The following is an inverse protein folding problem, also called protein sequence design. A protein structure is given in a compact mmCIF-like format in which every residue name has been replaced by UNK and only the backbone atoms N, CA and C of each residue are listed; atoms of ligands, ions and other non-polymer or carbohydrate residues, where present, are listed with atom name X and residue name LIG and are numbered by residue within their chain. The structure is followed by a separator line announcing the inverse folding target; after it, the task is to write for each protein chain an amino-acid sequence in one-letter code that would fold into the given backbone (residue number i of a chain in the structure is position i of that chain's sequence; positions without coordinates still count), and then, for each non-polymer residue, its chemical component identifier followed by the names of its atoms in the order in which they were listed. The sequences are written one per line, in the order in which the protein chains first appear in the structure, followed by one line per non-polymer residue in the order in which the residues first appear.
data_IF_219818773902
#
_entry.id   IF_219818773902
#
_cell.length_a   1.000
_cell.length_b   1.000
_cell.length_c   1.000
_cell.angle_alpha   90.00
_cell.angle_beta   90.00
_cell.angle_gamma   90.00
#
_symmetry.space_group_name_H-M   'P 1'
#
loop_
_entity.id
_entity.type
_entity.pdbx_description
1 polymer ?
#
# COMPACT_ATOMS: atom_id res chain seq x y z
N UNK A 1 -11.96 9.08 -3.06
CA UNK A 1 -11.72 8.24 -1.63
C UNK A 1 -11.63 6.87 -1.30
N UNK A 2 -11.15 6.23 -1.08
CA UNK A 2 -11.24 4.97 -0.49
C UNK A 2 -12.77 4.82 0.21
N UNK A 3 -13.35 3.93 0.24
CA UNK A 3 -14.15 3.52 1.39
C UNK A 3 -13.77 3.62 2.82
N UNK A 4 -12.68 3.26 3.28
CA UNK A 4 -12.13 3.28 4.68
C UNK A 4 -12.17 4.49 5.30
N UNK A 5 -12.26 4.08 6.88
CA UNK A 5 -12.39 3.17 7.52
C UNK A 5 -13.68 2.74 7.41
N UNK A 6 -14.06 1.74 7.32
CA UNK A 6 -15.67 0.95 7.17
C UNK A 6 -16.09 0.85 8.74
N UNK A 7 -17.32 0.89 9.04
CA UNK A 7 -17.89 0.84 10.17
C UNK A 7 -17.63 -0.49 11.04
N UNK A 8 -17.25 -1.47 9.95
CA UNK A 8 -16.92 -3.04 10.40
C UNK A 8 -15.81 -3.72 10.00
N UNK A 9 -15.28 -4.87 10.31
CA UNK A 9 -14.03 -5.15 9.61
C UNK A 9 -13.70 -5.66 8.37
N UNK A 10 -13.06 -5.32 7.50
CA UNK A 10 -13.12 -4.95 6.00
C UNK A 10 -12.55 -6.78 5.84
N UNK A 11 -13.09 -7.29 4.88
CA UNK A 11 -13.45 -8.53 3.98
C UNK A 11 -12.23 -8.39 2.65
N UNK A 12 -11.04 -8.83 3.22
CA UNK A 12 -10.16 -9.17 2.13
C UNK A 12 -9.27 -10.17 1.91
N UNK A 13 -9.64 -9.84 0.14
CA UNK A 13 -8.84 -11.20 -1.02
C UNK A 13 -7.29 -10.73 -1.57
N UNK A 14 -6.74 -11.68 -1.40
CA UNK A 14 -5.41 -11.74 -1.51
C UNK A 14 -5.20 -12.57 -2.92
N UNK A 15 -4.31 -12.25 -3.70
CA UNK A 15 -4.25 -13.01 -5.33
C UNK A 15 -2.62 -13.00 -5.23
N UNK A 16 -2.30 -14.63 -5.50
CA UNK A 16 -0.96 -14.85 -5.32
C UNK A 16 -0.61 -15.99 -6.49
N UNK A 17 0.64 -15.87 -6.94
CA UNK A 17 0.82 -17.07 -8.22
C UNK A 17 1.99 -17.96 -7.82
N UNK A 18 2.42 -18.17 -6.80
CA UNK A 18 3.86 -18.64 -6.41
C UNK A 18 3.74 -19.29 -4.79
N UNK A 19 4.56 -18.63 -3.78
CA UNK A 19 5.43 -18.69 -2.54
C UNK A 19 4.26 -18.61 -1.85
N UNK A 20 3.58 -17.61 -1.73
CA UNK A 20 2.56 -16.83 -0.95
C UNK A 20 3.55 -16.49 0.20
N UNK A 21 4.60 -15.96 0.70
CA UNK A 21 5.14 -15.45 1.73
C UNK A 21 4.70 -14.22 2.09
N UNK A 22 4.34 -13.24 1.14
CA UNK A 22 3.36 -11.57 2.07
C UNK A 22 2.09 -12.25 2.18
N UNK A 23 1.84 -13.11 1.84
CA UNK A 23 0.35 -13.53 2.07
C UNK A 23 0.22 -14.28 3.11
N UNK A 24 1.34 -15.10 4.23
CA UNK A 24 1.29 -15.28 5.13
C UNK A 24 1.38 -15.11 6.14
N UNK A 25 2.41 -13.64 5.64
CA UNK A 25 2.40 -12.31 6.61
C UNK A 25 0.92 -11.22 6.84
N UNK A 26 0.37 -11.06 5.88
CA UNK A 26 -0.75 -11.05 5.80
C UNK A 26 -1.81 -11.59 6.34
N UNK A 27 -1.83 -13.18 6.42
CA UNK A 27 -2.59 -14.00 6.94
C UNK A 27 -2.25 -14.18 8.80
N UNK A 28 -1.00 -13.96 9.33
CA UNK A 28 -0.77 -13.62 10.44
C UNK A 28 -1.07 -12.33 10.96
N UNK A 29 -0.96 -11.14 10.03
CA UNK A 29 -1.63 -9.94 10.61
C UNK A 29 -3.14 -9.26 10.71
N UNK A 30 -3.75 -10.06 9.84
CA UNK A 30 -5.22 -10.17 10.17
C UNK A 30 -5.85 -11.20 9.89
N UNK A 31 -5.65 -11.92 11.08
CA UNK A 31 -6.61 -13.57 11.51
C UNK A 31 -8.07 -13.38 11.50
N UNK A 32 -8.18 -14.36 11.23
CA UNK A 32 -10.49 -14.59 11.85
C UNK A 32 -10.79 -13.65 12.95
N UNK A 33 -11.56 -12.87 12.46
CA UNK A 33 -12.03 -11.94 13.52
C UNK A 33 -11.27 -10.66 13.97
N UNK A 34 -10.13 -10.57 13.60
CA UNK A 34 -9.49 -8.88 13.96
C UNK A 34 -10.57 -7.96 13.35
N UNK A 35 -9.99 -6.67 14.21
CA UNK A 35 -11.06 -5.49 14.20
C UNK A 35 -11.32 -4.74 13.41
N UNK A 36 -9.83 -4.79 12.54
CA UNK A 36 -10.00 -3.53 11.29
C UNK A 36 -10.34 -4.94 10.27
N UNK A 37 -10.16 -5.82 9.90
CA UNK A 37 -10.37 -6.70 8.97
C UNK A 37 -9.98 -8.04 8.67
N UNK A 38 -9.87 -9.09 7.90
CA UNK A 38 -10.21 -10.38 7.55
C UNK A 38 -9.62 -10.99 6.36
N UNK A 39 -8.76 -11.57 5.72
CA UNK A 39 -8.49 -12.53 4.84
C UNK A 39 -9.79 -13.27 4.52
N UNK A 40 -10.52 -13.38 3.48
CA UNK A 40 -11.56 -14.61 3.53
C UNK A 40 -11.24 -15.25 2.29
N UNK A 41 -10.82 -14.78 1.32
CA UNK A 41 -10.99 -15.49 0.15
C UNK A 41 -9.11 -15.24 -0.56
N UNK A 42 -8.31 -16.20 -0.61
CA UNK A 42 -7.36 -16.28 -1.75
C UNK A 42 -7.59 -16.57 -2.80
N UNK A 43 -6.94 -16.41 -4.25
CA UNK A 43 -6.75 -16.68 -5.49
C UNK A 43 -5.74 -16.97 -6.03
N UNK A 44 -5.51 -17.94 -7.15
CA UNK A 44 -4.07 -18.34 -7.59
C UNK A 44 -4.53 -18.68 -8.74
N UNK A 45 -4.04 -17.68 -9.97
CA UNK A 45 -4.00 -18.29 -11.16
C UNK A 45 -3.38 -19.51 -11.63
N UNK A 46 -2.41 -20.06 -10.71
CA UNK A 46 -2.07 -21.39 -10.63
C UNK A 46 -1.93 -22.33 -9.63
N UNK A 47 -2.74 -23.69 -10.28
CA UNK A 47 -3.16 -24.32 -9.28
C UNK A 47 -2.39 -25.05 -7.99
N UNK A 48 -1.20 -25.21 -8.83
CA UNK A 48 0.13 -25.86 -7.46
C UNK A 48 0.86 -24.32 -6.78
N UNK A 49 0.05 -23.30 -6.93
CA UNK A 49 0.89 -22.37 -6.08
C UNK A 49 0.50 -22.64 -4.59
N UNK A 50 1.79 -22.65 -3.64
CA UNK A 50 1.76 -23.08 -2.23
C UNK A 50 1.10 -21.96 -1.95
N UNK A 51 0.40 -20.88 -1.91
CA UNK A 51 -0.19 -19.72 -1.38
C UNK A 51 -1.35 -20.44 -0.92
N UNK A 52 -2.34 -21.30 -2.01
CA UNK A 52 -3.14 -22.09 -2.05
C UNK A 52 -3.14 -22.83 -0.75
N UNK A 53 -1.81 -23.60 -0.15
CA UNK A 53 -2.09 -24.19 0.93
C UNK A 53 -1.96 -23.45 2.42
N UNK A 54 -0.88 -22.57 2.15
CA UNK A 54 -1.12 -21.70 3.25
C UNK A 54 -2.56 -21.26 3.64
N UNK A 55 -2.94 -20.83 2.71
CA UNK A 55 -4.30 -20.13 3.33
C UNK A 55 -5.48 -21.35 3.61
N UNK A 56 -5.45 -22.49 3.21
CA UNK A 56 -6.15 -23.58 3.50
C UNK A 56 -5.74 -23.93 5.10
N UNK A 57 -4.77 -24.06 5.41
CA UNK A 57 -3.70 -24.25 6.65
C UNK A 57 -4.47 -23.08 7.48
N UNK A 58 -4.34 -22.03 7.36
CA UNK A 58 -5.32 -20.94 8.00
C UNK A 58 -6.74 -21.10 8.43
N UNK A 59 -7.29 -22.16 7.46
CA UNK A 59 -8.70 -22.01 7.40
C UNK A 59 -9.34 -20.97 6.42
N UNK A 60 -8.76 -20.70 5.69
CA UNK A 60 -8.56 -19.31 4.58
C UNK A 60 -9.53 -20.03 3.45
N UNK A 61 -10.53 -19.54 2.53
CA UNK A 61 -11.01 -20.20 1.26
C UNK A 61 -9.72 -20.19 0.77
N UNK A 62 -9.66 -20.59 -0.27
CA UNK A 62 -8.54 -20.72 -1.21
C UNK A 62 -8.98 -21.49 -2.58
N UNK A 63 -9.00 -20.60 -3.81
CA UNK A 63 -9.74 -21.09 -4.84
C UNK A 63 -8.30 -21.25 -5.93
N UNK A 64 -8.43 -21.56 -7.25
CA UNK A 64 -7.55 -21.82 -8.26
C UNK A 64 -8.27 -21.74 -9.22
N UNK A 65 -8.17 -20.50 -9.91
CA UNK A 65 -8.51 -19.94 -10.82
C UNK A 65 -7.25 -19.94 -12.16
N UNK A 66 -7.22 -21.43 -13.10
CA UNK A 66 -6.18 -21.66 -14.12
C UNK A 66 -6.43 -20.52 -14.95
N UNK A 67 -4.93 -19.96 -15.46
CA UNK A 67 -5.33 -18.75 -16.21
C UNK A 67 -5.68 -19.69 -17.76
N UNK A 68 -6.66 -19.49 -18.10
CA UNK A 68 -7.15 -19.25 -19.46
C UNK A 68 -7.69 -18.14 -20.36
N UNK A 69 -6.96 -17.54 -20.22
CA UNK A 69 -6.68 -15.76 -20.44
C UNK A 69 -7.60 -14.59 -19.34
N UNK A 70 -6.52 -13.30 -19.84
CA UNK A 70 -7.29 -12.25 -18.95
C UNK A 70 -8.62 -12.18 -19.01
N UNK A 71 -9.53 -12.41 -19.97
CA UNK A 71 -11.08 -11.94 -19.80
C UNK A 71 -11.77 -13.01 -18.84
N UNK A 72 -11.70 -13.94 -18.97
CA UNK A 72 -11.59 -15.02 -18.64
C UNK A 72 -11.73 -15.37 -17.03
N UNK A 73 -10.29 -15.00 -16.59
CA UNK A 73 -10.12 -15.09 -15.12
C UNK A 73 -10.76 -14.01 -14.62
N UNK A 74 -10.96 -12.48 -15.30
CA UNK A 74 -10.93 -11.59 -14.55
C UNK A 74 -13.05 -11.72 -14.06
N UNK A 75 -13.41 -12.26 -15.24
CA UNK A 75 -15.01 -12.27 -14.98
C UNK A 75 -15.18 -13.10 -13.64
N UNK A 76 -14.06 -14.46 -13.70
CA UNK A 76 -14.55 -14.94 -12.79
C UNK A 76 -14.11 -14.70 -11.40
N UNK A 77 -13.16 -13.79 -11.22
CA UNK A 77 -12.52 -13.01 -10.15
C UNK A 77 -14.00 -12.45 -9.28
N UNK A 78 -13.93 -11.35 -10.43
CA UNK A 78 -14.77 -10.52 -10.21
C UNK A 78 -16.00 -11.28 -9.51
N UNK A 79 -16.33 -12.32 -9.99
CA UNK A 79 -18.28 -12.50 -9.48
C UNK A 79 -17.73 -13.26 -8.06
N UNK A 80 -16.38 -13.93 -7.57
CA UNK A 80 -15.91 -14.55 -6.42
C UNK A 80 -15.89 -13.41 -5.94
N UNK A 81 -15.41 -12.28 -5.80
CA UNK A 81 -14.97 -11.19 -4.76
C UNK A 81 -16.63 -11.01 -4.61
N UNK A 82 -17.64 -10.29 -6.18
CA UNK A 82 -18.80 -9.82 -5.23
C UNK A 82 -20.01 -10.54 -4.71
N UNK A 83 -19.49 -12.26 -4.46
CA UNK A 83 -20.18 -12.97 -3.88
C UNK A 83 -19.96 -13.15 -2.73
N UNK A 84 -18.57 -12.67 -1.71
CA UNK A 84 -18.01 -12.75 -0.42
C UNK A 84 -17.88 -11.15 -0.20
N UNK A 85 -18.35 -10.46 -0.79
CA UNK A 85 -18.73 -9.10 -0.34
C UNK A 85 -17.14 -8.82 -0.18
N UNK A 86 -16.20 -8.66 -0.99
CA UNK A 86 -14.58 -7.90 -0.83
C UNK A 86 -14.68 -6.58 -1.17
N UNK A 87 -13.86 -6.05 0.14
CA UNK A 87 -14.28 -4.87 -0.26
C UNK A 87 -12.38 -4.10 -0.17
N UNK A 88 -11.56 -5.19 -0.04
CA UNK A 88 -10.46 -4.71 -0.46
C UNK A 88 -9.68 -6.14 -1.28
N UNK A 89 -8.95 -6.05 -2.50
CA UNK A 89 -7.98 -6.85 -3.38
C UNK A 89 -6.46 -6.57 -2.75
N UNK A 90 -5.92 -7.73 -2.25
CA UNK A 90 -3.96 -7.44 -2.13
C UNK A 90 -3.79 -8.46 -2.90
N UNK A 91 -2.75 -7.77 -3.94
CA UNK A 91 -1.85 -8.38 -4.86
C UNK A 91 -0.67 -8.60 -3.76
N UNK A 92 -0.48 -10.10 -3.86
CA UNK A 92 0.86 -10.95 -2.92
C UNK A 92 1.87 -11.64 -3.72
N UNK A 93 3.12 -11.33 -4.86
CA UNK A 93 3.31 -11.65 -5.96
C UNK A 93 2.43 -12.73 -6.98
N UNK A 94 1.54 -11.79 -7.41
CA UNK A 94 0.43 -12.14 -8.49
C UNK A 94 1.04 -11.68 -10.15
N UNK A 95 1.46 -12.76 -10.94
CA UNK A 95 2.23 -12.41 -11.81
C UNK A 95 1.40 -12.13 -12.95
N UNK A 96 0.17 -11.69 -12.86
CA UNK A 96 -0.76 -11.30 -14.45
C UNK A 96 -0.91 -9.82 -14.15
N UNK A 97 -1.10 -9.24 -15.55
CA UNK A 97 -1.66 -7.90 -15.87
C UNK A 97 -2.83 -7.73 -15.88
N UNK A 98 -3.60 -7.34 -14.95
CA UNK A 98 -4.95 -7.03 -14.78
C UNK A 98 -5.56 -5.87 -15.76
N UNK A 99 -6.54 -5.76 -16.15
CA UNK A 99 -6.97 -5.13 -17.42
C UNK A 99 -7.79 -3.76 -16.61
N UNK A 100 -7.61 -2.22 -17.42
CA UNK A 100 -8.71 -1.36 -16.63
C UNK A 100 -10.08 -2.03 -16.31
N UNK A 101 -11.00 -2.55 -17.10
CA UNK A 101 -12.28 -3.32 -16.45
C UNK A 101 -11.96 -3.61 -15.38
N UNK A 102 -11.11 -4.68 -14.79
CA UNK A 102 -10.89 -4.74 -13.46
C UNK A 102 -10.69 -3.65 -12.17
N UNK A 103 -9.12 -3.22 -12.78
CA UNK A 103 -8.74 -2.40 -12.41
C UNK A 103 -9.03 -0.83 -11.86
N UNK A 104 -10.34 -0.50 -12.47
CA UNK A 104 -11.32 0.86 -12.22
C UNK A 104 -12.14 0.56 -11.36
N UNK A 105 -12.99 -0.40 -11.44
CA UNK A 105 -14.06 -0.15 -10.29
C UNK A 105 -13.08 -0.15 -8.57
N UNK A 106 -11.86 -0.94 -8.64
CA UNK A 106 -11.08 -1.29 -7.62
C UNK A 106 -9.95 -0.14 -7.09
N UNK A 107 -10.55 0.37 -8.35
CA UNK A 107 -9.35 1.66 -7.44
C UNK A 107 -9.59 2.15 -6.21
N UNK A 108 -8.74 2.86 -5.65
CA UNK A 108 -8.24 2.82 -3.86
C UNK A 108 -8.78 1.50 -3.35
N UNK A 109 -8.68 0.47 -3.71
CA UNK A 109 -9.19 -0.83 -2.80
C UNK A 109 -8.29 -2.00 -3.77
N UNK A 110 -7.69 -1.86 -4.69
CA UNK A 110 -6.79 -2.58 -4.80
C UNK A 110 -5.10 -2.45 -4.86
N UNK A 111 -4.13 -3.07 -3.66
CA UNK A 111 -3.11 -2.76 -3.38
C UNK A 111 -1.82 -4.11 -4.17
N UNK A 112 -1.07 -3.04 -4.79
CA UNK A 112 0.14 -4.15 -4.85
C UNK A 112 1.68 -3.87 -3.82
N UNK A 113 2.51 -5.05 -3.75
CA UNK A 113 3.98 -4.50 -3.25
C UNK A 113 4.69 -5.32 -4.26
N UNK A 114 5.88 -4.43 -4.31
CA UNK A 114 6.55 -4.26 -5.55
C UNK A 114 7.83 -4.31 -4.97
N UNK A 115 9.31 -4.94 -5.13
CA UNK A 115 10.67 -5.43 -4.88
C UNK A 115 11.37 -4.47 -4.85
N UNK A 116 11.64 -2.73 -5.07
CA UNK A 116 12.08 -1.93 -5.31
C UNK A 116 11.33 -0.56 -4.73
N UNK A 117 12.27 0.88 -4.68
CA UNK A 117 11.48 1.80 -4.42
C UNK A 117 11.29 2.23 -5.54
N UNK A 118 9.87 2.22 -6.00
CA UNK A 118 9.37 2.87 -7.20
C UNK A 118 9.56 3.95 -7.11
N UNK A 119 9.61 4.84 -7.90
CA UNK A 119 9.41 4.38 -9.40
C UNK A 119 10.63 4.06 -10.03
N UNK A 120 11.29 3.70 -9.50
CA UNK A 120 12.72 2.76 -10.00
C UNK A 120 12.44 1.14 -10.19
N UNK A 121 13.19 1.05 -10.92
CA UNK A 121 13.16 -0.29 -11.52
C UNK A 121 11.91 -1.04 -11.32
N UNK A 122 10.58 -0.93 -11.90
CA UNK A 122 9.15 -1.36 -12.34
C UNK A 122 9.81 -2.60 -13.44
N UNK A 123 8.36 -3.55 -13.10
CA UNK A 123 8.38 -4.68 -13.66
C UNK A 123 9.12 -5.86 -12.99
N UNK A 124 9.81 -6.78 -13.96
CA UNK A 124 10.48 -8.27 -13.51
C UNK A 124 11.76 -7.90 -13.34
N UNK A 125 12.45 -9.03 -12.82
CA UNK A 125 14.23 -9.37 -12.43
C UNK A 125 14.55 -8.02 -11.42
N UNK A 126 14.03 -7.50 -11.03
CA UNK A 126 14.18 -6.38 -10.08
C UNK A 126 16.02 -6.61 -8.97
N UNK A 127 15.89 -7.37 -8.36
CA UNK A 127 17.14 -7.86 -7.61
C UNK A 127 18.37 -7.61 -8.63
N UNK A 128 18.40 -8.47 -9.70
CA UNK A 128 19.24 -8.22 -10.77
C UNK A 128 19.66 -6.93 -11.21
N UNK A 129 18.97 -6.47 -11.87
CA UNK A 129 18.99 -5.19 -12.09
C UNK A 129 19.68 -4.10 -11.18
N UNK A 130 19.09 -4.15 -10.10
CA UNK A 130 19.77 -3.10 -8.52
C UNK A 130 20.96 -3.14 -8.80
N UNK A 131 21.35 -4.86 -8.41
CA UNK A 131 22.99 -5.04 -8.38
C UNK A 131 23.35 -4.57 -9.82
N UNK A 132 22.93 -4.93 -10.61
CA UNK A 132 23.50 -4.49 -12.22
C UNK A 132 23.89 -3.15 -12.20
N UNK A 133 23.24 -2.18 -11.38
CA UNK A 133 23.01 -1.07 -11.73
C UNK A 133 24.38 -0.24 -10.34
N UNK A 134 24.76 -1.40 -9.61
CA UNK A 134 25.54 -0.68 -8.46
C UNK A 134 24.62 -0.25 -7.81
N UNK A 135 23.64 -0.17 -7.10
CA UNK A 135 23.06 0.61 -6.33
C UNK A 135 23.51 0.37 -4.47
N UNK A 136 23.55 1.19 -3.57
CA UNK A 136 23.56 1.04 -2.40
C UNK A 136 22.61 0.88 -1.60
N UNK A 137 21.21 1.78 -2.08
CA UNK A 137 20.36 0.90 -1.80
C UNK A 137 18.94 0.05 -2.82
N UNK A 138 18.44 -0.51 -1.39
CA UNK A 138 16.98 -0.67 -2.19
C UNK A 138 15.49 -0.77 -1.32
N UNK A 139 14.94 -1.24 -1.83
CA UNK A 139 13.79 -1.82 -1.14
C UNK A 139 12.17 -2.34 -1.27
N UNK A 140 11.23 -1.75 -0.88
CA UNK A 140 9.71 -2.22 -1.14
C UNK A 140 9.10 -1.21 -1.43
N UNK A 141 8.01 -1.26 -2.14
CA UNK A 141 6.97 -0.51 -2.65
C UNK A 141 5.64 -0.89 -2.29
N UNK A 142 4.40 -0.85 -1.62
CA UNK A 142 3.16 -0.94 -1.67
C UNK A 142 2.46 0.23 -1.83
N UNK A 143 1.73 0.30 -2.93
CA UNK A 143 1.20 1.00 -4.41
C UNK A 143 -0.30 0.66 -4.57
N UNK A 144 -1.23 1.55 -4.65
CA UNK A 144 -2.08 1.42 -5.51
C UNK A 144 -2.31 1.06 -6.91
N UNK A 145 -2.57 0.01 -7.41
CA UNK A 145 -2.60 -0.71 -8.48
C UNK A 145 -3.46 0.16 -9.59
N UNK A 146 -2.85 0.85 -10.54
CA UNK A 146 -3.34 1.57 -11.71
C UNK A 146 -3.19 0.60 -12.97
N UNK A 147 -3.66 1.61 -14.48
CA UNK A 147 -3.81 0.45 -15.77
C UNK A 147 -2.31 0.27 -16.18
N UNK A 148 -1.50 0.95 -15.78
CA UNK A 148 0.24 0.86 -15.84
C UNK A 148 1.00 -0.60 -15.22
N UNK A 149 1.77 -0.98 -15.43
CA UNK A 149 2.78 -1.90 -14.59
C UNK A 149 3.79 -0.81 -13.32
N UNK A 150 3.37 -1.37 -11.96
CA UNK A 150 3.94 -0.47 -11.15
C UNK A 150 3.75 1.26 -11.00
N UNK A 151 2.71 1.36 -11.47
CA UNK A 151 3.24 3.15 -11.97
C UNK A 151 1.88 3.51 -11.14
N UNK A 152 1.31 2.75 -10.42
CA UNK A 152 -0.02 3.85 -8.94
C UNK A 152 0.53 4.28 -8.17
N UNK A 153 0.05 5.22 -7.50
CA UNK A 153 0.19 5.99 -6.47
C UNK A 153 0.76 4.96 -5.34
N UNK A 154 2.21 5.61 -4.94
CA UNK A 154 2.94 4.98 -3.95
C UNK A 154 1.71 5.20 -2.45
N UNK A 155 1.96 4.00 -1.76
CA UNK A 155 1.00 4.43 -0.35
C UNK A 155 2.09 3.96 0.66
N UNK A 156 3.48 3.35 0.84
CA UNK A 156 3.99 2.98 1.83
C UNK A 156 5.34 2.83 1.00
N UNK A 157 6.82 2.82 2.00
CA UNK A 157 7.89 2.26 1.14
C UNK A 157 8.73 2.17 2.56
N UNK A 158 9.80 1.10 2.11
CA UNK A 158 10.63 0.88 3.23
C UNK A 158 11.89 0.15 2.52
N UNK A 159 13.45 0.75 3.03
CA UNK A 159 14.60 0.68 2.67
C UNK A 159 15.39 -0.58 2.88
N UNK A 160 16.15 -1.11 2.43
CA UNK A 160 17.06 -1.88 2.56
C UNK A 160 18.23 -1.66 1.60
N UNK A 161 19.73 -1.64 2.83
CA UNK A 161 20.98 -1.52 2.09
C UNK A 161 21.17 -3.04 1.35
N UNK A 162 21.75 -2.56 0.04
CA UNK A 162 22.38 -3.27 -0.92
C UNK A 162 24.03 -3.85 -0.52
N UNK A 163 24.50 -5.04 0.29
CA UNK A 163 26.16 -4.64 0.84
C UNK A 163 26.68 -5.87 -0.18
N UNK A 164 28.12 -5.51 -0.10
CA UNK A 164 28.81 -5.79 -0.95
C UNK A 164 29.01 -7.74 -1.06
N UNK A 165 29.03 -7.95 -2.27
CA UNK A 165 28.90 -9.67 -2.42
C UNK A 165 27.80 -10.02 -2.32
N UNK A 166 26.59 -8.92 -2.18
CA UNK A 166 25.13 -9.20 -2.85
C UNK A 166 24.90 -10.55 -3.64
N UNK A 167 23.94 -11.81 -3.70
CA UNK A 167 24.21 -12.38 -4.95
C UNK A 167 22.13 -12.04 -5.22
N UNK A 168 21.60 -11.65 -6.16
CA UNK A 168 19.66 -11.71 -6.48
C UNK A 168 19.38 -12.34 -5.10
N UNK A 169 19.33 -13.63 -4.94
CA UNK A 169 19.01 -14.53 -4.05
C UNK A 169 19.10 -13.67 -2.46
N UNK A 170 20.37 -13.05 -2.39
CA UNK A 170 20.74 -12.98 -0.75
C UNK A 170 19.61 -11.38 -0.72
N UNK A 171 19.97 -10.35 -2.14
CA UNK A 171 19.11 -9.38 -1.68
C UNK A 171 17.25 -10.04 -1.62
N UNK A 172 16.63 -10.15 -2.98
CA UNK A 172 15.47 -11.12 -2.32
C UNK A 172 15.13 -11.68 -0.94
N UNK A 173 15.66 -12.26 -0.10
CA UNK A 173 15.79 -12.44 0.72
C UNK A 173 15.50 -11.45 1.84
N UNK A 174 16.64 -10.54 1.68
CA UNK A 174 16.53 -9.24 2.75
C UNK A 174 15.05 -8.73 2.39
N UNK A 175 14.76 -8.49 0.90
CA UNK A 175 14.09 -7.33 0.94
C UNK A 175 12.21 -8.02 1.31
N UNK A 176 12.55 -9.57 1.02
CA UNK A 176 11.51 -10.18 1.70
C UNK A 176 10.81 -10.06 3.14
N UNK A 177 12.37 -9.72 4.04
CA UNK A 177 11.56 -9.83 5.56
C UNK A 177 11.21 -8.66 5.46
N UNK A 178 11.44 -7.45 4.61
CA UNK A 178 11.02 -5.91 4.92
C UNK A 178 9.19 -6.11 4.51
N UNK A 179 9.29 -6.70 2.99
CA UNK A 179 7.77 -6.77 2.66
C UNK A 179 6.73 -7.33 3.64
N UNK A 180 7.56 -8.41 4.14
CA UNK A 180 6.19 -9.03 5.28
C UNK A 180 6.06 -8.30 6.52
N UNK A 181 6.77 -7.06 6.70
CA UNK A 181 6.23 -6.29 7.54
C UNK A 181 5.62 -4.67 7.14
N UNK A 182 6.40 -4.66 6.31
CA UNK A 182 5.53 -3.37 5.06
C UNK A 182 4.17 -3.36 4.60
N UNK A 183 3.46 -4.61 4.28
CA UNK A 183 2.49 -5.55 3.53
C UNK A 183 1.31 -4.71 4.36
N UNK A 184 1.53 -5.58 5.69
CA UNK A 184 0.29 -5.52 6.55
C UNK A 184 0.81 -4.10 7.39
N UNK A 185 1.45 -3.62 7.47
CA UNK A 185 1.76 -1.65 8.17
C UNK A 185 0.70 -1.12 7.14
N UNK A 186 1.29 -0.89 5.58
CA UNK A 186 0.24 -0.31 4.76
C UNK A 186 -1.03 -0.95 4.40
N UNK A 187 -1.25 -2.02 4.52
CA UNK A 187 -3.05 -2.68 4.98
C UNK A 187 -3.69 -1.77 6.29
N UNK A 188 -2.95 -1.70 7.23
CA UNK A 188 -3.37 -1.44 8.50
C UNK A 188 -4.13 0.25 8.35
N UNK A 189 -2.84 1.18 7.95
CA UNK A 189 -3.00 2.65 7.31
C UNK A 189 -4.35 2.64 6.55
N UNK A 190 -4.28 2.00 5.55
CA UNK A 190 -5.45 2.47 4.42
C UNK A 190 -6.90 2.23 5.00
N UNK A 191 -6.71 0.66 5.86
CA UNK A 191 -8.35 0.21 6.45
C UNK A 191 -8.80 1.35 8.03
N UNK A 192 -7.78 1.84 8.60
CA UNK A 192 -8.12 3.46 9.47
C UNK A 192 -8.11 4.52 8.52
N UNK A 193 -8.21 4.73 7.32
CA UNK A 193 -8.50 5.76 6.61
C UNK A 193 -6.87 6.78 6.80
N UNK A 194 -5.50 6.31 6.99
CA UNK A 194 -4.64 6.73 7.08
C UNK A 194 -3.94 7.35 5.79
N UNK A 195 -4.25 6.41 4.85
CA UNK A 195 -4.20 6.58 3.27
C UNK A 195 -4.81 6.09 2.78
N UNK A 196 -4.60 7.35 1.19
CA UNK A 196 -5.63 6.90 0.10
C UNK A 196 -4.88 7.25 -1.31
N UNK A 197 -5.14 6.74 -2.19
CA UNK A 197 -4.68 7.47 -3.32
C UNK A 197 -5.26 9.07 -3.72
N UNK A 198 -4.77 9.73 -4.58
CA UNK A 198 -5.14 11.10 -4.88
C UNK A 198 -6.90 10.81 -5.64
N UNK A 199 -7.50 12.19 -5.08
CA UNK A 199 -8.93 11.47 -5.38
C UNK A 199 -9.09 12.06 -6.76
N UNK A 200 -9.78 11.84 -7.68
CA UNK A 200 -10.13 12.64 -9.43
C UNK A 200 -10.39 13.60 -9.27
N UNK A 201 -11.11 14.15 -8.10
CA UNK A 201 -11.65 15.57 -7.63
C UNK A 201 -10.82 16.73 -6.85
N UNK A 202 -9.37 16.63 -7.18
CA UNK A 202 -8.17 17.31 -6.46
C UNK A 202 -8.64 18.71 -6.55
N UNK A 203 -8.70 18.71 -7.33
CA UNK A 203 -8.69 20.68 -7.78
C UNK A 203 -9.94 21.00 -6.95
N UNK A 204 -11.13 20.73 -7.21
CA UNK A 204 -12.55 20.87 -6.63
C UNK A 204 -12.44 20.78 -5.01
N UNK A 205 -11.09 20.07 -4.72
CA UNK A 205 -11.21 19.69 -3.25
C UNK A 205 -10.04 20.38 -2.41
N UNK A 206 -9.10 20.52 -3.19
CA UNK A 206 -7.57 21.81 -2.47
C UNK A 206 -7.74 22.83 -3.44
N UNK A 207 -8.84 23.31 -4.12
CA UNK A 207 -8.72 24.94 -5.24
C UNK A 207 -6.92 24.34 -6.07
N UNK A 208 -7.41 25.19 -7.19
CA UNK A 208 -6.34 24.74 -8.20
C UNK A 208 -4.75 25.31 -7.64
N UNK A 209 -4.45 26.29 -6.90
CA UNK A 209 -2.90 26.29 -6.35
C UNK A 209 -2.58 25.16 -5.72
N UNK A 210 -2.93 24.52 -5.04
CA UNK A 210 -2.84 23.69 -4.18
C UNK A 210 -2.58 22.25 -4.50
N UNK A 211 -4.17 22.05 -5.89
CA UNK A 211 -3.44 20.95 -6.68
C UNK A 211 -2.36 20.83 -7.22
N UNK A 212 -2.34 22.03 -8.52
CA UNK A 212 -0.69 22.24 -8.86
C UNK A 212 0.48 21.77 -7.86
N UNK A 213 0.68 22.19 -7.09
CA UNK A 213 1.57 22.58 -5.80
C UNK A 213 1.36 21.02 -5.59
N UNK A 214 0.50 19.94 -5.16
CA UNK A 214 0.71 18.32 -5.19
C UNK A 214 0.94 17.88 -6.08
N UNK A 215 0.59 18.21 -7.19
CA UNK A 215 0.70 17.46 -8.63
C UNK A 215 2.58 17.51 -9.05
N UNK A 216 2.74 18.57 -8.45
CA UNK A 216 4.30 18.90 -8.76
C UNK A 216 5.25 17.92 -7.96
N UNK A 217 4.46 17.48 -6.71
CA UNK A 217 5.15 16.52 -5.57
C UNK A 217 5.79 15.38 -6.27
N UNK A 218 7.00 15.02 -5.69
CA UNK A 218 7.41 13.55 -6.14
C UNK A 218 6.45 12.65 -6.10
N UNK A 219 6.27 11.63 -6.86
CA UNK A 219 5.88 9.95 -6.13
C UNK A 219 5.99 9.47 -4.98
N UNK A 220 7.23 9.48 -4.38
CA UNK A 220 7.47 9.36 -2.93
C UNK A 220 7.13 10.52 -2.00
N UNK A 221 6.76 11.62 -2.51
CA UNK A 221 6.48 12.94 -1.12
C UNK A 221 5.11 12.92 -1.00
N UNK A 222 4.18 12.33 -2.29
CA UNK A 222 3.01 12.74 -2.56
C UNK A 222 1.83 11.72 -1.36
N UNK A 223 2.43 10.32 -0.94
CA UNK A 223 2.09 9.47 0.52
C UNK A 223 1.86 10.50 1.38
N UNK A 224 3.20 11.05 1.70
CA UNK A 224 3.23 12.10 3.01
C UNK A 224 2.03 13.08 3.32
N UNK A 225 1.92 13.64 2.18
CA UNK A 225 0.73 15.05 1.96
C UNK A 225 -0.31 14.73 2.25
N UNK A 226 -0.70 13.14 1.04
CA UNK A 226 -1.92 12.80 1.71
C UNK A 226 -2.04 11.86 2.91
N UNK A 227 -1.19 11.46 3.63
CA UNK A 227 -1.39 11.06 5.10
C UNK A 227 -1.77 11.99 6.17
N UNK A 228 -1.00 13.29 5.96
CA UNK A 228 -1.09 14.16 6.53
C UNK A 228 -2.39 15.00 6.55
N UNK A 229 -2.89 14.98 5.17
CA UNK A 229 -4.46 15.31 5.03
C UNK A 229 -5.48 14.45 5.79
N UNK A 230 -4.80 13.44 6.02
CA UNK A 230 -6.02 12.15 6.86
C UNK A 230 -5.88 12.69 8.16
N UNK A 231 -4.81 13.01 8.57
CA UNK A 231 -4.51 13.08 9.35
C UNK A 231 -5.56 14.43 10.38
N UNK A 232 -5.26 15.44 9.60
CA UNK A 232 -5.63 16.59 9.34
C UNK A 232 -7.43 16.42 9.51
N UNK A 233 -8.14 16.01 8.85
CA UNK A 233 -9.46 15.08 8.89
C UNK A 233 -9.84 14.58 9.87
N UNK A 234 -8.85 13.57 10.50
CA UNK A 234 -9.19 13.19 11.63
C UNK A 234 -9.21 13.81 12.91
N UNK A 235 -8.33 14.84 12.80
CA UNK A 235 -8.18 15.93 14.40
C UNK A 235 -9.27 17.17 13.84
N UNK A 236 -10.11 16.76 12.92
CA UNK A 236 -11.12 18.49 12.57
C UNK A 236 -10.65 19.31 12.16
N UNK A 237 -9.64 19.42 11.64
CA UNK A 237 -8.91 20.37 11.05
C UNK A 237 -8.71 20.38 9.66
N UNK A 238 -9.59 19.51 8.79
CA UNK A 238 -9.33 19.62 7.08
C UNK A 238 -9.48 20.76 6.63
N UNK A 239 -9.85 22.22 6.65
CA UNK A 239 -10.12 23.29 6.37
C UNK A 239 -8.83 23.41 6.29
N UNK A 240 -7.47 23.07 6.72
CA UNK A 240 -6.21 23.85 7.17
C UNK A 240 -5.66 23.05 5.65
N UNK A 241 -5.94 21.96 5.06
CA UNK A 241 -5.42 21.58 3.62
C UNK A 241 -5.58 22.73 2.33
N UNK A 242 -6.62 23.72 2.69
CA UNK A 242 -6.31 24.24 1.30
C UNK A 242 -4.47 24.89 1.10
N UNK A 243 -4.98 25.87 0.07
CA UNK A 243 -3.52 26.82 -0.35
C UNK A 243 -2.28 26.77 0.61
N UNK A 244 -2.33 26.75 1.53
CA UNK A 244 -1.49 26.76 2.75
C UNK A 244 -0.97 25.70 3.04
N UNK A 245 -1.41 24.46 2.86
CA UNK A 245 -0.85 23.50 3.69
C UNK A 245 0.46 23.04 3.53
N UNK A 246 1.00 23.25 1.94
CA UNK A 246 2.34 22.89 1.66
C UNK A 246 3.41 24.05 2.35
N UNK A 247 3.14 25.05 2.61
CA UNK A 247 3.89 25.89 2.60
C UNK A 247 3.69 26.73 4.33
N UNK A 248 2.12 26.50 4.90
CA UNK A 248 2.40 27.52 6.00
C UNK A 248 1.16 26.72 6.97
N UNK A 249 1.02 25.79 6.96
CA UNK A 249 0.01 24.86 7.58
C UNK A 249 -0.05 25.18 9.21
N UNK A 250 0.70 26.11 9.49
CA UNK A 250 0.73 26.62 10.72
C UNK A 250 1.15 25.34 12.03
N UNK A 251 0.93 25.40 13.08
CA UNK A 251 1.52 24.27 14.38
C UNK A 251 0.86 22.91 13.71
N UNK A 252 -0.56 23.65 13.57
CA UNK A 252 -1.32 21.79 12.76
C UNK A 252 -1.18 21.22 11.98
N UNK A 253 -0.29 21.64 10.80
CA UNK A 253 -0.24 20.92 9.53
C UNK A 253 1.39 20.69 9.80
N UNK A 254 2.12 20.97 10.49
CA UNK A 254 3.70 20.77 10.73
C UNK A 254 3.58 19.38 11.51
N UNK A 255 2.52 19.33 12.61
CA UNK A 255 1.78 18.48 13.58
C UNK A 255 1.44 17.19 12.25
N UNK A 256 1.24 17.41 11.53
CA UNK A 256 0.10 16.49 10.77
C UNK A 256 1.72 15.99 10.24
N UNK A 257 2.30 16.39 9.46
CA UNK A 257 3.54 16.06 8.54
C UNK A 257 4.21 15.33 9.88
N UNK A 258 4.73 15.53 10.01
CA UNK A 258 6.18 15.04 11.48
C UNK A 258 4.69 13.55 11.62
N UNK A 259 3.61 13.52 11.96
CA UNK A 259 2.76 12.27 12.38
C UNK A 259 2.81 10.96 11.27
N UNK A 260 2.68 11.90 9.88
CA UNK A 260 2.69 11.33 8.77
C UNK A 260 3.75 10.58 8.34
N UNK A 261 5.10 11.42 8.51
CA UNK A 261 6.49 10.90 8.76
C UNK A 261 6.80 9.72 9.54
N UNK A 262 6.49 10.00 11.10
CA UNK A 262 6.39 9.16 12.10
C UNK A 262 5.79 7.70 11.69
N UNK A 263 4.34 7.61 11.44
CA UNK A 263 3.75 6.73 10.59
C UNK A 263 4.25 5.89 9.54
N UNK A 264 5.12 6.59 8.65
CA UNK A 264 5.87 5.91 7.52
C UNK A 264 7.00 5.32 8.15
N UNK A 265 8.39 6.02 8.78
CA UNK A 265 9.76 5.56 9.33
C UNK A 265 9.94 6.03 10.27
N UNK A 266 9.43 5.76 11.65
CA UNK A 266 9.54 6.36 12.68
C UNK A 266 11.09 6.80 13.16
N UNK A 267 11.48 7.80 13.58
CA UNK A 267 12.47 8.49 13.74
C UNK A 267 12.74 9.25 15.27
N UNK A 268 14.03 9.20 15.59
CA UNK A 268 14.39 9.78 16.67
C UNK A 268 14.22 11.28 16.86
N UNK A 269 14.72 11.76 15.96
CA UNK A 269 14.80 12.99 15.94
C UNK A 269 13.15 13.62 15.17
N UNK A 270 12.69 12.79 14.42
CA UNK A 270 11.27 12.91 14.44
C UNK A 270 10.41 13.24 15.82
N UNK A 271 10.61 12.41 16.48
CA UNK A 271 10.43 12.36 17.77
C UNK A 271 10.57 13.25 18.60
N UNK A 272 11.71 14.01 18.71
CA UNK A 272 12.27 15.31 19.23
C UNK A 272 12.16 16.89 18.42
N UNK A 273 11.33 16.08 17.21
CA UNK A 273 10.97 17.42 16.83
C UNK A 273 9.69 17.83 17.33
N UNK A 274 8.86 16.39 17.33
CA UNK A 274 7.43 16.19 17.96
C UNK A 274 7.14 16.68 19.38
N UNK A 275 8.20 16.62 20.51
CA UNK A 275 8.45 17.32 21.80
C UNK A 275 8.69 18.56 21.36
N UNK A 276 8.98 19.66 20.34
CA UNK A 276 8.58 20.83 20.34
C UNK A 276 7.72 21.14 19.62
N UNK A 277 6.48 20.78 19.41
CA UNK A 277 5.20 21.13 19.49
C UNK A 277 4.42 21.51 20.46
N UNK A 278 3.29 22.60 20.22
CA UNK A 278 2.16 22.68 21.15
C UNK A 278 1.46 21.64 22.25
N UNK A 279 1.43 21.17 22.80
CA UNK A 279 0.81 20.73 23.79
C UNK A 279 -0.81 19.93 23.31
N UNK A 280 -1.91 21.10 22.89
CA UNK A 280 -2.39 20.43 21.86
C UNK A 280 -2.22 19.65 20.49
N UNK A 281 -1.36 20.14 20.37
CA UNK A 281 -1.25 19.49 18.30
C UNK A 281 -0.13 18.36 19.02
N UNK A 282 0.46 18.48 19.90
CA UNK A 282 1.95 16.87 20.54
C UNK A 282 0.78 16.18 20.98
N UNK A 283 -0.39 15.70 21.27
CA UNK A 283 -1.21 14.77 21.81
C UNK A 283 -1.93 14.24 20.64
N UNK A 284 -2.10 14.76 19.58
CA UNK A 284 -2.33 13.85 18.18
C UNK A 284 -1.51 13.33 18.20
N UNK A 285 -0.56 13.61 17.59
CA UNK A 285 0.66 13.14 17.20
C UNK A 285 1.02 11.91 17.33
#
# INVERSE_FOLDING_TARGET
MTPFPLGRPARMAVFASGRGTNLEALLQAFPKGHPLGEVVLVVSDNPEALALERARRRGVEALALPWRGRRAFEEEALGLLAARGVDLVLLAGFMRLLSPRFVEPWYGRLLNVHPSLLPDYPGLHVHRRVLEAGERETGSTVHFVDQGMDTGPILLQGRVPVLPGDTPEALEARVLRLEHRLYPKAVRLLLRGLAFPPPPDLEARLGREAAGAFLALSPREKPLYLRAWALLRAWGQEALVGPAFLGQGGEWGRGAFLAAHLLAEPSPVLLEEVAGLPGEVRARV
#
